data_IF_004617839642
#
_entry.id   IF_004617839642
#
_cell.length_a   1.000
_cell.length_b   1.000
_cell.length_c   1.000
_cell.angle_alpha   90.00
_cell.angle_beta   90.00
_cell.angle_gamma   90.00
#
_symmetry.space_group_name_H-M   'P 1'
#
loop_
_entity.id
_entity.type
_entity.pdbx_description
1 polymer ?
#
# COMPACT_ATOMS: atom_id res chain seq x y z
N UNK A 1 -4.56 -6.24 34.70
CA UNK A 1 -4.86 -6.94 33.47
C UNK A 1 -3.97 -8.01 33.73
N UNK A 2 -4.72 -9.20 33.29
CA UNK A 2 -4.21 -10.88 33.43
C UNK A 2 -2.66 -11.01 32.97
N UNK A 3 -1.69 -11.77 33.49
CA UNK A 3 -0.63 -11.90 33.76
C UNK A 3 -0.14 -11.72 31.76
N UNK A 4 -1.08 -12.73 31.06
CA UNK A 4 -1.04 -12.90 29.70
C UNK A 4 -1.13 -11.90 28.43
N UNK A 5 -1.55 -11.01 29.57
CA UNK A 5 -1.80 -9.56 28.04
C UNK A 5 -0.59 -8.97 27.44
N UNK A 6 -1.37 -8.82 26.50
CA UNK A 6 -0.32 -8.40 25.78
C UNK A 6 0.56 -6.71 25.75
N UNK A 7 1.42 -6.83 25.52
CA UNK A 7 2.18 -5.33 25.66
C UNK A 7 1.73 -4.51 24.68
N UNK A 8 1.40 -4.56 24.16
CA UNK A 8 0.64 -3.66 23.09
C UNK A 8 -0.63 -3.12 23.74
N UNK A 9 -0.89 -4.15 24.41
CA UNK A 9 -2.83 -3.74 25.00
C UNK A 9 -2.46 -3.05 26.51
N UNK A 10 -1.32 -3.66 27.03
CA UNK A 10 -1.23 -2.72 28.20
C UNK A 10 -0.44 -1.05 27.77
N UNK A 11 0.26 -0.84 26.81
CA UNK A 11 0.24 0.88 26.04
C UNK A 11 -0.95 1.39 26.20
N UNK A 12 -1.82 0.93 25.42
CA UNK A 12 -3.10 1.33 24.79
C UNK A 12 -4.34 2.27 26.25
N UNK A 13 -4.15 0.68 27.24
CA UNK A 13 -4.43 1.18 28.37
C UNK A 13 -4.23 2.31 29.28
N UNK A 14 -2.76 2.33 29.23
CA UNK A 14 -1.59 4.01 30.20
C UNK A 14 -1.90 5.24 29.27
N UNK A 15 -2.03 4.73 28.14
CA UNK A 15 -2.60 5.98 26.83
C UNK A 15 -3.80 6.57 26.75
N UNK A 16 -4.98 5.84 27.18
CA UNK A 16 -6.27 6.09 27.29
C UNK A 16 -6.62 6.28 28.35
N UNK A 17 -6.18 5.60 29.55
CA UNK A 17 -6.62 6.10 30.92
C UNK A 17 -5.66 7.08 31.91
N UNK A 18 -4.49 7.84 31.56
CA UNK A 18 -4.01 8.56 32.59
C UNK A 18 -3.50 7.74 33.47
N UNK A 19 -2.94 6.56 33.54
CA UNK A 19 -2.82 5.77 34.84
C UNK A 19 -1.27 5.66 35.26
N UNK A 20 -0.78 5.85 36.03
CA UNK A 20 0.78 6.01 36.95
C UNK A 20 0.85 4.47 36.79
N UNK A 21 -0.02 3.42 37.40
CA UNK A 21 -0.19 2.10 37.20
C UNK A 21 -1.06 1.20 37.21
N UNK A 22 -0.47 -0.04 36.45
CA UNK A 22 -1.39 -0.85 36.27
C UNK A 22 -1.68 -2.08 37.35
N UNK A 23 -2.38 -2.53 37.99
CA UNK A 23 -2.31 -3.84 38.49
C UNK A 23 -2.29 -5.25 37.78
N UNK A 24 -1.06 -6.39 37.67
CA UNK A 24 -1.15 -7.79 37.16
C UNK A 24 -1.93 -8.59 38.36
N UNK A 25 -2.89 -9.30 37.78
CA UNK A 25 -3.44 -10.28 38.53
C UNK A 25 -3.32 -12.07 37.71
N UNK A 26 -3.34 -12.79 39.09
CA UNK A 26 -3.25 -14.10 38.05
C UNK A 26 -4.47 -15.05 38.16
N UNK A 27 -4.53 -15.87 37.19
CA UNK A 27 -6.03 -16.80 37.11
C UNK A 27 -7.16 -17.24 37.97
N UNK A 28 -6.63 -16.44 39.37
CA UNK A 28 -7.29 -16.54 40.56
C UNK A 28 -7.58 -15.51 40.96
N UNK A 29 -7.39 -14.25 39.69
CA UNK A 29 -8.09 -12.84 40.57
C UNK A 29 -7.06 -12.35 41.75
N UNK A 30 -5.77 -12.79 41.70
CA UNK A 30 -5.18 -12.55 42.91
C UNK A 30 -4.44 -11.23 42.42
N UNK A 31 -3.88 -10.27 42.81
CA UNK A 31 -2.59 -9.13 42.80
C UNK A 31 -1.30 -9.74 42.86
N UNK A 32 -0.50 -10.19 41.65
CA UNK A 32 0.60 -10.78 41.72
C UNK A 32 1.87 -9.83 41.48
N UNK A 33 1.73 -8.88 41.28
CA UNK A 33 2.65 -7.25 40.53
C UNK A 33 1.76 -6.25 40.14
N UNK A 34 2.56 -5.02 39.89
CA UNK A 34 2.09 -3.93 38.89
C UNK A 34 2.77 -3.69 38.00
N UNK A 35 2.54 -2.82 36.86
CA UNK A 35 2.72 -2.21 35.45
C UNK A 35 3.27 -0.81 35.82
N UNK A 36 4.12 -0.13 35.88
CA UNK A 36 4.41 1.16 35.64
C UNK A 36 4.75 1.71 34.54
N UNK A 37 4.18 3.18 34.51
CA UNK A 37 4.33 3.97 33.14
C UNK A 37 5.73 4.11 32.40
N UNK A 38 6.78 3.93 33.37
CA UNK A 38 8.10 4.08 33.13
C UNK A 38 8.62 2.26 32.61
N UNK A 39 7.92 1.27 32.77
CA UNK A 39 8.19 0.26 32.40
C UNK A 39 7.18 -0.41 30.72
N UNK A 40 6.42 1.03 30.44
CA UNK A 40 5.25 0.76 29.26
C UNK A 40 5.99 2.16 28.30
N UNK A 41 6.64 2.95 28.80
CA UNK A 41 7.00 3.64 27.73
C UNK A 41 8.28 3.47 26.96
N UNK A 42 9.12 2.51 27.22
CA UNK A 42 10.10 1.84 25.75
C UNK A 42 9.28 0.94 25.20
N UNK A 43 8.20 -0.25 25.60
CA UNK A 43 7.46 -0.54 25.44
C UNK A 43 6.56 -0.03 23.80
N UNK A 44 5.96 1.32 24.34
CA UNK A 44 5.36 1.60 23.51
C UNK A 44 6.12 2.35 22.15
N UNK A 45 7.47 2.73 22.35
CA UNK A 45 8.46 3.05 21.65
C UNK A 45 8.77 1.82 20.72
N UNK A 46 8.98 0.97 21.32
CA UNK A 46 9.26 -0.33 20.05
C UNK A 46 8.74 -0.77 19.83
N UNK A 47 7.25 -0.47 19.65
CA UNK A 47 5.74 -1.14 18.83
C UNK A 47 5.77 -0.17 18.35
N UNK A 48 6.00 1.44 17.83
CA UNK A 48 6.02 1.94 16.80
C UNK A 48 7.00 1.56 15.89
N UNK A 49 8.05 1.42 16.73
CA UNK A 49 9.60 1.05 15.85
C UNK A 49 8.86 -0.23 14.86
N UNK A 50 8.76 -0.66 14.94
CA UNK A 50 8.15 -2.16 14.93
C UNK A 50 7.13 -2.09 13.67
N UNK A 51 6.43 -1.21 13.46
CA UNK A 51 4.84 -0.71 12.84
C UNK A 51 5.85 0.19 11.97
N UNK A 52 6.63 0.96 12.25
CA UNK A 52 7.55 1.73 10.73
C UNK A 52 8.46 0.75 9.88
N UNK A 53 8.72 -0.17 10.68
CA UNK A 53 9.84 -1.57 10.03
C UNK A 53 9.03 -2.20 8.83
N UNK A 54 7.82 -2.49 9.53
CA UNK A 54 6.32 -3.82 9.07
C UNK A 54 6.11 -2.77 7.55
N UNK A 55 5.66 -1.46 7.76
CA UNK A 55 5.21 -0.83 6.77
C UNK A 55 6.62 -0.29 5.68
N UNK A 56 7.47 -0.82 6.06
CA UNK A 56 8.78 -0.62 4.95
C UNK A 56 8.91 -1.99 4.08
N UNK A 57 7.97 -3.10 4.54
CA UNK A 57 8.73 -4.29 4.49
C UNK A 57 9.66 -5.14 4.82
N UNK A 58 10.45 -4.70 6.19
CA UNK A 58 11.49 -4.93 6.92
C UNK A 58 10.75 -5.84 8.22
N UNK A 59 11.57 -7.07 8.60
CA UNK A 59 11.52 -7.70 9.55
C UNK A 59 12.69 -6.43 10.64
N UNK A 60 11.27 -6.65 12.34
CA UNK A 60 11.71 -5.81 12.99
C UNK A 60 13.56 -6.23 13.39
N UNK A 61 13.72 -4.82 13.25
CA UNK A 61 15.26 -4.77 13.87
C UNK A 61 15.85 -5.24 15.39
N UNK A 62 16.59 -6.36 16.07
CA UNK A 62 16.74 -6.17 17.23
C UNK A 62 17.88 -5.50 17.88
N UNK A 63 18.15 -4.89 17.17
CA UNK A 63 19.58 -3.50 17.65
C UNK A 63 19.20 -2.24 16.92
N UNK A 64 20.02 -1.14 17.33
CA UNK A 64 20.15 0.08 16.62
C UNK A 64 20.93 -0.49 15.41
N UNK A 65 20.38 0.41 14.25
CA UNK A 65 20.80 0.19 12.65
C UNK A 65 22.27 0.30 13.24
N UNK A 66 23.65 0.67 13.19
CA UNK A 66 24.91 0.65 13.13
C UNK A 66 25.25 -0.16 14.04
N UNK A 67 24.63 -1.05 14.56
CA UNK A 67 25.45 -2.26 15.48
C UNK A 67 24.60 -3.24 14.99
N UNK A 68 24.12 -3.30 13.73
CA UNK A 68 23.44 -4.52 13.28
C UNK A 68 25.00 -5.16 12.20
N UNK A 69 25.10 -6.33 11.98
CA UNK A 69 26.18 -6.77 11.37
C UNK A 69 25.05 -7.23 10.00
N UNK A 70 26.19 -6.84 8.95
CA UNK A 70 25.60 -6.87 7.09
C UNK A 70 24.95 -8.15 6.91
N UNK A 71 25.36 -9.00 6.93
CA UNK A 71 24.03 -10.70 7.37
C UNK A 71 23.28 -10.47 7.72
N UNK A 72 22.83 -9.97 9.30
CA UNK A 72 21.87 -9.68 10.03
C UNK A 72 20.69 -8.90 9.06
N UNK A 73 21.58 -7.65 8.74
CA UNK A 73 20.33 -6.83 8.03
C UNK A 73 20.14 -7.50 6.52
N UNK A 74 20.57 -8.28 5.78
CA UNK A 74 20.46 -8.85 4.77
C UNK A 74 19.46 -10.32 5.05
N UNK A 75 19.52 -10.74 5.97
CA UNK A 75 18.69 -11.65 6.46
C UNK A 75 17.28 -11.06 6.64
N UNK A 76 16.72 -9.51 7.27
CA UNK A 76 15.87 -8.87 7.92
C UNK A 76 15.43 -8.34 6.88
N UNK A 77 15.89 -8.06 5.74
CA UNK A 77 15.13 -7.39 3.75
C UNK A 77 14.83 -8.39 3.23
N UNK A 78 15.73 -9.58 3.13
CA UNK A 78 15.44 -10.38 2.13
C UNK A 78 14.60 -11.70 2.09
N UNK A 79 13.70 -12.20 2.96
CA UNK A 79 12.54 -12.42 3.25
C UNK A 79 11.41 -11.65 2.32
N UNK A 80 11.27 -10.50 2.88
CA UNK A 80 10.31 -9.64 2.35
C UNK A 80 10.46 -9.19 0.65
N UNK A 81 11.53 -9.09 0.30
CA UNK A 81 12.15 -8.50 -0.83
C UNK A 81 12.01 -9.95 -1.66
N UNK A 82 12.43 -11.03 -1.31
CA UNK A 82 11.92 -12.27 -2.18
C UNK A 82 10.75 -12.59 -2.22
N UNK A 83 9.38 -12.45 -1.33
CA UNK A 83 8.22 -12.43 -1.26
C UNK A 83 7.69 -11.45 -2.39
N UNK A 84 8.20 -10.22 -2.53
CA UNK A 84 7.78 -9.01 -3.38
C UNK A 84 8.35 -9.66 -4.70
N UNK A 85 9.40 -9.98 -4.70
CA UNK A 85 10.16 -10.63 -6.25
C UNK A 85 9.34 -11.15 -6.76
N UNK A 86 9.00 -12.47 -6.49
CA UNK A 86 7.66 -13.02 -6.86
C UNK A 86 6.64 -12.98 -7.20
N UNK A 87 5.87 -11.98 -5.88
CA UNK A 87 4.99 -11.48 -6.76
C UNK A 87 5.03 -10.29 -7.92
N UNK A 88 6.35 -9.72 -7.65
CA UNK A 88 6.49 -8.64 -9.50
C UNK A 88 6.58 -9.77 -10.40
N UNK A 89 6.87 -10.91 -10.11
CA UNK A 89 7.14 -12.06 -11.68
C UNK A 89 5.80 -12.28 -12.35
N UNK A 90 4.51 -11.61 -11.07
CA UNK A 90 3.21 -11.72 -12.46
C UNK A 90 3.16 -10.53 -13.00
N UNK A 91 4.04 -9.61 -13.23
CA UNK A 91 3.94 -7.98 -13.99
C UNK A 91 4.57 -8.93 -15.01
N UNK A 92 5.61 -9.56 -15.28
CA UNK A 92 6.22 -10.40 -16.22
C UNK A 92 5.36 -11.40 -17.08
N UNK A 93 4.68 -11.77 -16.53
CA UNK A 93 3.61 -12.44 -16.89
C UNK A 93 2.24 -12.22 -17.43
N UNK A 94 1.91 -10.41 -16.84
CA UNK A 94 0.99 -9.78 -17.36
C UNK A 94 1.32 -9.36 -18.72
N UNK A 95 2.43 -8.60 -18.73
CA UNK A 95 3.15 -8.05 -19.81
C UNK A 95 2.99 -9.11 -21.07
N UNK A 96 3.10 -10.51 -20.79
CA UNK A 96 3.50 -11.39 -21.74
C UNK A 96 1.88 -11.55 -22.69
N UNK A 97 0.99 -11.30 -21.68
CA UNK A 97 -0.15 -11.36 -22.28
C UNK A 97 -0.68 -10.39 -23.25
N UNK A 98 -0.44 -9.43 -22.93
CA UNK A 98 -0.62 -8.43 -23.79
C UNK A 98 0.74 -7.71 -25.37
N UNK A 99 1.21 -8.31 -25.13
CA UNK A 99 2.56 -8.47 -26.04
C UNK A 99 2.12 -7.93 -27.47
N UNK A 100 1.09 -8.64 -27.60
CA UNK A 100 0.76 -8.27 -29.36
C UNK A 100 0.12 -7.25 -29.25
N UNK A 101 -0.55 -6.42 -28.34
CA UNK A 101 -0.92 -4.88 -27.78
C UNK A 101 0.08 -3.72 -28.12
N UNK A 102 0.84 -4.50 -27.02
CA UNK A 102 2.19 -3.71 -26.97
C UNK A 102 2.99 -3.45 -28.32
N UNK A 103 3.41 -4.43 -29.43
CA UNK A 103 3.82 -4.94 -30.59
C UNK A 103 3.32 -3.91 -31.24
N UNK A 104 1.79 -3.94 -31.42
CA UNK A 104 0.96 -2.61 -32.34
C UNK A 104 1.10 -1.74 -31.57
N UNK A 105 1.12 -1.05 -30.74
CA UNK A 105 1.17 -0.13 -29.99
C UNK A 105 2.14 0.71 -29.30
N UNK A 106 3.49 0.54 -29.60
CA UNK A 106 4.71 0.62 -28.79
C UNK A 106 5.18 1.75 -27.91
N UNK A 107 4.15 2.99 -28.44
CA UNK A 107 4.04 4.25 -27.71
C UNK A 107 3.78 3.38 -26.28
N UNK A 108 2.11 3.09 -25.70
CA UNK A 108 1.83 2.42 -24.82
C UNK A 108 2.77 2.21 -24.04
N UNK A 109 3.88 1.88 -24.23
CA UNK A 109 5.09 1.10 -23.32
C UNK A 109 5.93 2.34 -22.32
N UNK A 110 5.42 3.28 -23.10
CA UNK A 110 5.85 4.70 -22.41
C UNK A 110 5.36 5.02 -21.22
N UNK A 111 4.43 4.97 -21.21
CA UNK A 111 3.35 4.97 -20.49
C UNK A 111 3.10 4.04 -18.86
N UNK A 112 3.78 2.91 -19.34
CA UNK A 112 3.90 1.97 -18.33
C UNK A 112 4.23 2.22 -16.64
N UNK A 113 5.27 2.64 -16.57
CA UNK A 113 6.03 2.96 -15.49
C UNK A 113 5.13 4.54 -14.71
N UNK A 114 4.54 5.47 -15.87
CA UNK A 114 3.78 6.49 -15.25
C UNK A 114 2.27 5.74 -14.57
N UNK A 115 1.52 4.61 -15.27
CA UNK A 115 0.74 4.44 -14.60
C UNK A 115 0.78 3.80 -13.46
N UNK A 116 1.73 3.10 -13.48
CA UNK A 116 1.98 1.64 -12.51
C UNK A 116 2.29 2.56 -10.92
N UNK A 117 3.95 3.40 -11.63
CA UNK A 117 3.93 3.92 -10.59
C UNK A 117 2.87 5.10 -9.49
N UNK A 118 1.36 5.67 -10.46
CA UNK A 118 0.44 6.56 -9.98
C UNK A 118 -0.30 6.04 -9.59
N UNK A 119 -0.60 4.49 -9.59
CA UNK A 119 -1.45 3.60 -8.41
C UNK A 119 -0.65 3.18 -7.09
N UNK A 120 0.52 2.67 -7.37
CA UNK A 120 1.46 2.18 -6.24
C UNK A 120 1.62 3.55 -5.49
N UNK A 121 1.84 4.91 -5.76
CA UNK A 121 2.26 5.18 -4.40
C UNK A 121 0.47 6.04 -4.14
N UNK A 122 -0.32 6.00 -4.75
CA UNK A 122 -1.51 6.32 -4.06
C UNK A 122 -2.36 5.03 -3.05
N UNK A 123 -2.12 3.93 -3.73
CA UNK A 123 -2.57 3.08 -2.55
C UNK A 123 -1.14 2.77 -1.54
N UNK A 124 -0.27 2.90 -1.52
CA UNK A 124 0.77 3.16 -0.31
C UNK A 124 0.70 4.37 0.75
N UNK A 125 -0.38 5.56 0.13
CA UNK A 125 -0.21 6.52 1.11
C UNK A 125 -2.10 6.24 1.59
N UNK A 126 -2.39 5.64 1.13
CA UNK A 126 -3.83 4.90 1.37
C UNK A 126 -3.97 3.71 2.99
N UNK A 127 -2.93 3.02 2.15
CA UNK A 127 -2.58 1.98 3.51
C UNK A 127 -1.72 2.23 5.06
N UNK A 128 -0.66 3.33 4.35
CA UNK A 128 0.10 3.91 5.39
C UNK A 128 -1.31 4.58 6.77
N UNK A 129 -2.65 5.51 5.85
CA UNK A 129 -3.07 5.93 6.73
C UNK A 129 -3.69 5.10 7.35
N UNK A 130 -4.77 3.86 6.73
CA UNK A 130 -5.23 2.88 7.28
C UNK A 130 -4.92 2.17 8.31
N UNK A 131 -3.61 1.75 8.09
CA UNK A 131 -2.77 1.05 9.22
C UNK A 131 -2.62 1.74 10.18
N UNK A 132 -2.44 3.09 10.53
CA UNK A 132 -2.09 3.97 11.31
C UNK A 132 -3.25 4.27 12.16
N UNK A 133 -4.42 4.38 11.64
CA UNK A 133 -5.92 4.67 12.50
C UNK A 133 -6.43 3.41 12.86
N UNK A 134 -6.03 2.10 12.09
CA UNK A 134 -5.99 1.05 13.09
C UNK A 134 -4.94 0.63 14.27
N UNK A 135 -4.00 1.12 13.91
CA UNK A 135 -3.22 0.73 15.24
C UNK A 135 -3.45 2.22 16.53
N UNK A 136 -4.00 3.15 16.21
CA UNK A 136 -4.62 4.22 17.05
C UNK A 136 -6.48 3.74 17.40
N UNK A 137 -6.90 2.89 16.91
CA UNK A 137 -7.89 1.99 17.46
C UNK A 137 -9.04 3.57 16.39
N UNK A 138 -8.56 4.18 15.63
CA UNK A 138 -10.02 5.10 15.16
C UNK A 138 -10.83 4.39 14.65
N UNK A 139 -10.01 3.74 13.21
CA UNK A 139 -11.28 3.17 12.47
C UNK A 139 -10.93 1.46 13.15
N UNK A 140 -11.75 0.44 13.11
CA UNK A 140 -12.33 -0.86 12.81
C UNK A 140 -12.58 -1.58 11.76
N UNK A 141 -12.89 -2.87 12.06
CA UNK A 141 -13.55 -3.38 10.91
C UNK A 141 -15.01 -3.37 10.73
N UNK A 142 -15.95 -2.66 11.40
CA UNK A 142 -17.43 -2.52 11.46
C UNK A 142 -17.61 -1.31 10.89
N UNK A 143 -15.90 -0.44 10.02
CA UNK A 143 -16.15 1.17 9.37
C UNK A 143 -15.48 0.37 8.18
N UNK A 144 -15.61 -0.56 7.54
CA UNK A 144 -14.89 -1.31 6.21
C UNK A 144 -15.84 -0.36 5.52
N UNK A 145 -17.62 -0.73 5.40
CA UNK A 145 -18.17 0.53 4.13
C UNK A 145 -17.81 1.78 4.49
N UNK A 146 -18.16 2.36 5.52
CA UNK A 146 -17.74 3.82 5.72
C UNK A 146 -16.26 4.03 4.96
N UNK A 147 -15.08 3.70 5.38
CA UNK A 147 -13.86 3.74 4.58
C UNK A 147 -13.74 3.89 2.81
N UNK A 148 -14.38 2.23 2.81
CA UNK A 148 -14.95 2.13 1.47
C UNK A 148 -15.13 2.83 0.63
N UNK A 149 -16.64 3.58 0.84
CA UNK A 149 -17.19 4.63 0.20
C UNK A 149 -16.39 6.03 0.63
N UNK A 150 -15.73 6.99 1.45
CA UNK A 150 -14.57 7.87 1.29
C UNK A 150 -13.68 7.46 0.57
N UNK A 151 -12.83 6.44 0.57
CA UNK A 151 -12.00 5.76 -0.40
C UNK A 151 -12.15 5.66 -1.82
N UNK A 152 -13.40 5.20 -2.23
CA UNK A 152 -13.91 5.51 -3.71
C UNK A 152 -14.00 7.10 -4.26
N UNK A 153 -14.04 8.04 -3.28
CA UNK A 153 -14.65 9.42 -3.49
C UNK A 153 -13.08 10.03 -3.85
N UNK A 154 -12.25 10.07 -2.90
CA UNK A 154 -10.63 10.07 -2.48
C UNK A 154 -10.27 9.89 -4.09
N UNK A 155 -10.51 8.03 -4.04
CA UNK A 155 -9.26 7.59 -5.48
C UNK A 155 -9.40 8.66 -6.77
N UNK A 156 -10.89 8.52 -7.02
CA UNK A 156 -11.73 9.47 -8.28
C UNK A 156 -11.48 10.62 -8.12
N UNK A 157 -11.46 11.47 -7.23
CA UNK A 157 -10.63 13.06 -7.15
C UNK A 157 -9.46 13.27 -7.25
N UNK A 158 -8.60 11.97 -6.87
CA UNK A 158 -6.78 12.29 -7.23
C UNK A 158 -6.37 11.36 -8.71
N UNK A 159 -7.38 10.42 -8.96
CA UNK A 159 -7.24 10.35 -10.25
C UNK A 159 -7.38 10.68 -11.21
N UNK A 160 -8.54 11.35 -10.76
CA UNK A 160 -9.21 12.97 -12.34
C UNK A 160 -8.02 14.34 -12.14
N UNK A 161 -7.20 14.34 -10.98
CA UNK A 161 -6.33 15.48 -11.00
C UNK A 161 -5.17 15.06 -11.45
N UNK A 162 -4.81 13.85 -11.44
CA UNK A 162 -3.42 13.02 -12.04
C UNK A 162 -3.92 12.65 -13.45
N UNK A 163 -4.46 12.58 -13.93
CA UNK A 163 -5.39 12.38 -14.87
C UNK A 163 -5.43 13.61 -16.44
N UNK A 164 -5.84 14.61 -15.56
CA UNK A 164 -5.95 15.58 -16.03
C UNK A 164 -4.37 16.38 -16.28
N UNK A 165 -3.24 16.51 -15.36
CA UNK A 165 -2.15 16.68 -15.73
C UNK A 165 -1.48 15.84 -16.97
N UNK A 166 -1.83 14.93 -16.80
CA UNK A 166 -0.90 13.46 -17.88
C UNK A 166 -1.56 13.84 -19.05
N UNK A 167 -3.30 13.86 -19.47
CA UNK A 167 -3.57 14.64 -20.41
C UNK A 167 -3.54 15.83 -20.86
N UNK A 168 -2.78 16.73 -20.05
CA UNK A 168 -2.50 18.06 -20.59
C UNK A 168 -1.00 18.18 -21.25
N UNK A 169 -0.16 17.20 -20.47
CA UNK A 169 1.33 16.69 -21.00
C UNK A 169 1.30 16.77 -22.56
N UNK A 170 0.18 15.44 -22.75
CA UNK A 170 0.17 14.63 -24.16
C UNK A 170 -0.10 15.60 -25.17
N UNK A 171 -1.30 16.38 -24.66
CA UNK A 171 -2.08 17.46 -25.56
C UNK A 171 -1.41 18.28 -26.32
N UNK A 172 0.13 19.01 -25.15
CA UNK A 172 0.71 20.44 -25.42
C UNK A 172 2.02 20.00 -25.57
N UNK A 173 2.61 18.93 -25.80
CA UNK A 173 3.61 18.56 -25.96
C UNK A 173 3.94 18.57 -27.49
N UNK A 174 5.09 19.75 -27.98
CA UNK A 174 5.60 20.46 -28.64
C UNK A 174 5.96 19.30 -30.06
N UNK A 175 6.43 18.42 -30.12
CA UNK A 175 6.87 17.06 -30.61
C UNK A 175 5.25 15.99 -30.70
N UNK A 176 4.46 15.86 -29.81
CA UNK A 176 3.41 14.98 -29.70
C UNK A 176 3.05 13.94 -30.89
N UNK A 177 3.11 14.43 -31.94
CA UNK A 177 2.32 13.63 -33.47
C UNK A 177 3.97 12.80 -33.50
N UNK A 178 5.37 13.44 -33.57
CA UNK A 178 6.65 12.17 -33.73
C UNK A 178 6.98 11.39 -32.83
N UNK A 179 6.38 12.03 -31.07
CA UNK A 179 6.28 11.15 -30.09
C UNK A 179 5.58 10.35 -29.16
N UNK A 180 4.55 10.42 -30.11
CA UNK A 180 3.20 10.03 -29.77
C UNK A 180 2.44 8.86 -31.02
N UNK A 181 2.65 9.16 -32.30
CA UNK A 181 2.39 8.93 -33.36
C UNK A 181 1.52 9.80 -33.75
N UNK A 182 0.32 9.67 -35.14
CA UNK A 182 -0.58 10.27 -35.50
C UNK A 182 -1.96 10.01 -34.83
N UNK A 183 -2.43 9.05 -33.90
CA UNK A 183 -3.62 9.04 -33.03
C UNK A 183 -3.24 9.40 -31.61
N UNK A 184 -2.24 10.28 -31.33
CA UNK A 184 -1.76 10.54 -29.73
C UNK A 184 -2.88 11.25 -28.80
N UNK A 185 -4.18 12.00 -29.57
CA UNK A 185 -5.32 12.05 -29.20
C UNK A 185 -6.33 10.60 -28.12
N UNK A 186 -5.94 9.80 -29.33
CA UNK A 186 -6.86 8.73 -28.34
C UNK A 186 -5.62 7.92 -27.06
N UNK A 187 -4.45 7.73 -27.65
CA UNK A 187 -3.41 7.68 -26.95
C UNK A 187 -3.43 8.42 -25.28
N UNK A 188 -3.82 9.80 -25.38
CA UNK A 188 -3.88 10.74 -23.98
C UNK A 188 -5.21 10.08 -23.61
N UNK A 189 -6.57 10.29 -24.33
CA UNK A 189 -7.73 9.42 -23.69
C UNK A 189 -7.21 7.81 -22.98
N UNK A 190 -6.86 7.39 -24.01
CA UNK A 190 -6.81 5.89 -23.13
C UNK A 190 -5.88 6.21 -21.95
N UNK A 191 -4.64 6.71 -21.91
CA UNK A 191 -3.78 6.73 -20.45
C UNK A 191 -4.56 7.49 -19.60
N UNK A 192 -5.48 8.62 -20.09
CA UNK A 192 -6.08 9.17 -19.10
C UNK A 192 -7.34 8.54 -18.44
N UNK A 193 -8.04 8.25 -18.97
CA UNK A 193 -8.78 6.95 -18.04
C UNK A 193 -8.11 5.94 -17.08
N UNK A 194 -7.32 5.38 -17.40
CA UNK A 194 -6.39 4.24 -17.25
C UNK A 194 -5.64 4.95 -15.66
N UNK A 195 -4.96 6.33 -15.91
CA UNK A 195 -4.33 6.61 -14.49
C UNK A 195 -5.73 6.73 -13.55
N UNK A 196 -6.90 7.36 -13.82
CA UNK A 196 -8.54 7.02 -13.14
C UNK A 196 -8.79 5.86 -12.67
N UNK A 197 -8.67 4.80 -13.67
CA UNK A 197 -8.85 3.68 -13.13
C UNK A 197 -7.90 2.82 -12.09
N UNK A 198 -6.42 3.20 -12.37
CA UNK A 198 -5.46 2.63 -11.59
C UNK A 198 -4.88 3.29 -10.31
N UNK A 199 -4.98 4.45 -10.44
CA UNK A 199 -4.96 5.04 -9.16
C UNK A 199 -6.27 5.23 -7.97
N UNK A 200 -7.93 4.69 -8.67
CA UNK A 200 -8.53 4.33 -7.80
C UNK A 200 -8.10 2.86 -7.48
N UNK A 201 -8.12 2.17 -7.99
CA UNK A 201 -7.80 0.69 -7.89
C UNK A 201 -6.47 0.85 -6.67
N UNK A 202 -5.53 1.65 -6.78
CA UNK A 202 -4.44 1.77 -5.98
C UNK A 202 -4.89 2.14 -4.45
N UNK A 203 -6.00 3.18 -4.35
CA UNK A 203 -6.16 3.81 -3.14
C UNK A 203 -7.65 2.83 -2.61
N UNK A 204 -8.54 2.01 -3.26
CA UNK A 204 -8.88 0.85 -2.59
C UNK A 204 -8.35 -0.36 -2.09
N UNK A 205 -7.52 -0.93 -2.89
CA UNK A 205 -6.75 -2.06 -2.51
C UNK A 205 -5.71 -1.52 -1.51
N UNK A 206 -5.63 -0.45 -1.56
CA UNK A 206 -4.10 -0.18 -0.22
C UNK A 206 -5.04 0.36 0.94
N UNK A 207 -6.37 1.16 0.92
CA UNK A 207 -6.71 0.95 2.11
C UNK A 207 -7.90 0.25 2.76
N UNK A 208 -8.23 -1.09 1.83
CA UNK A 208 -9.03 -2.05 1.99
C UNK A 208 -7.93 -3.79 2.65
N UNK A 209 -6.84 -3.55 2.08
CA UNK A 209 -5.71 -5.11 1.99
C UNK A 209 -5.57 -4.58 3.78
N UNK A 210 -4.99 -3.67 5.10
CA UNK A 210 -4.91 -3.72 5.92
C UNK A 210 -6.50 -4.39 6.96
N UNK A 211 -7.26 -3.94 6.13
CA UNK A 211 -8.99 -4.81 7.05
C UNK A 211 -9.02 -6.26 6.44
N UNK A 212 -8.88 -6.79 5.38
CA UNK A 212 -8.64 -8.21 5.11
C UNK A 212 -7.80 -8.71 6.00
N UNK A 213 -6.64 -8.64 6.22
CA UNK A 213 -5.44 -8.99 6.84
C UNK A 213 -5.96 -9.08 8.22
N UNK A 214 -6.46 -8.29 8.85
CA UNK A 214 -7.35 -8.18 10.11
C UNK A 214 -8.42 -8.90 10.44
N UNK A 215 -9.36 -9.35 9.68
CA UNK A 215 -10.40 -9.88 9.37
C UNK A 215 -9.84 -11.29 9.70
N UNK A 216 -8.55 -11.39 8.33
CA UNK A 216 -7.99 -12.90 8.53
C UNK A 216 -7.25 -13.09 9.73
N UNK A 217 -7.00 -12.54 10.71
CA UNK A 217 -6.02 -12.39 12.21
C UNK A 217 -4.91 -12.17 11.84
N UNK A 218 -4.61 -11.60 10.48
CA UNK A 218 -2.77 -11.40 10.47
C UNK A 218 -2.66 -9.72 10.95
N UNK A 219 -1.66 -9.57 11.15
CA UNK A 219 -1.16 -8.08 11.23
C UNK A 219 -1.63 -6.75 10.13
N UNK A 220 -2.14 -6.04 10.10
CA UNK A 220 -2.49 -5.24 9.18
C UNK A 220 -1.31 -4.79 9.08
N UNK A 221 -0.46 -4.23 9.57
CA UNK A 221 0.91 -3.45 9.32
C UNK A 221 1.75 -4.19 8.11
N UNK A 222 1.50 -5.95 8.05
CA UNK A 222 1.85 -6.55 7.08
C UNK A 222 1.60 -6.04 5.57
N UNK A 223 0.77 -5.33 5.60
CA UNK A 223 0.04 -4.95 4.01
C UNK A 223 0.92 -3.56 4.02
N UNK A 224 2.24 -4.21 4.15
CA UNK A 224 3.51 -2.75 3.65
C UNK A 224 3.30 -1.93 2.78
N UNK A 225 3.48 -0.62 2.59
CA UNK A 225 3.26 -0.07 1.00
C UNK A 225 4.16 -1.03 -0.04
N UNK A 226 5.26 -1.41 0.36
CA UNK A 226 5.72 -2.43 -1.12
C UNK A 226 4.44 -3.34 -1.17
N UNK A 227 4.40 -4.05 -0.48
CA UNK A 227 3.28 -5.20 -0.92
C UNK A 227 1.89 -4.70 -1.88
N UNK A 228 1.34 -3.58 -1.13
CA UNK A 228 0.21 -3.20 -1.74
C UNK A 228 1.04 -2.44 -3.40
N UNK A 229 1.96 -1.65 -3.57
CA UNK A 229 2.59 -1.39 -4.75
C UNK A 229 2.49 -2.55 -5.80
N UNK A 230 3.56 -3.55 -5.35
CA UNK A 230 3.57 -4.99 -6.26
C UNK A 230 2.05 -5.50 -6.64
N UNK A 231 1.03 -5.46 -6.00
CA UNK A 231 -0.29 -5.60 -6.14
C UNK A 231 -0.92 -4.76 -7.40
N UNK A 232 -0.66 -3.68 -7.26
CA UNK A 232 -0.76 -2.62 -8.46
C UNK A 232 -0.21 -2.00 -9.34
N UNK A 233 1.03 -3.00 -9.51
CA UNK A 233 1.96 -3.16 -10.72
C UNK A 233 1.05 -4.07 -11.44
N UNK A 234 0.72 -5.43 -11.36
CA UNK A 234 0.26 -6.08 -12.08
C UNK A 234 -0.83 -6.25 -12.31
N UNK A 235 -1.89 -5.60 -11.10
CA UNK A 235 -3.31 -4.92 -11.67
C UNK A 235 -3.56 -3.98 -12.76
N UNK A 236 -2.31 -3.02 -12.58
CA UNK A 236 -2.23 -1.85 -12.79
C UNK A 236 -1.91 -2.00 -14.42
N UNK A 237 -1.30 -2.44 -14.85
CA UNK A 237 -1.10 -3.25 -16.53
C UNK A 237 -2.47 -4.14 -16.69
N UNK A 238 -3.23 -4.55 -16.36
CA UNK A 238 -4.08 -5.43 -16.67
C UNK A 238 -4.91 -4.08 -16.47
N UNK A 239 -5.66 -3.27 -15.48
CA UNK A 239 -6.48 -2.19 -16.10
C UNK A 239 -6.31 -1.86 -17.65
N UNK A 240 -4.75 -1.09 -17.50
CA UNK A 240 -4.22 -0.20 -18.96
C UNK A 240 -4.33 -0.61 -19.80
N UNK A 241 -4.04 -2.14 -19.74
CA UNK A 241 -4.49 -2.52 -21.07
C UNK A 241 -5.31 -2.87 -21.91
N UNK A 242 -6.50 -3.03 -20.78
CA UNK A 242 -8.05 -3.46 -20.82
C UNK A 242 -8.64 -2.09 -21.54
N UNK A 243 -8.06 -1.01 -20.58
CA UNK A 243 -8.57 0.46 -21.32
C UNK A 243 -8.13 0.86 -22.57
N UNK A 244 -6.60 0.18 -23.00
CA UNK A 244 -6.21 0.49 -24.00
C UNK A 244 -6.83 -0.39 -25.00
N UNK A 245 -6.95 -1.36 -25.21
CA UNK A 245 -7.81 -2.77 -26.35
C UNK A 245 -9.58 -1.83 -26.01
N UNK A 246 -9.95 -1.42 -25.32
CA UNK A 246 -11.71 -1.23 -25.36
C UNK A 246 -11.51 -0.08 -26.07
N UNK A 247 -10.29 1.32 -26.14
CA UNK A 247 -10.33 2.28 -26.49
C UNK A 247 -9.83 2.97 -28.21
N UNK A 248 -8.57 1.88 -28.54
CA UNK A 248 -7.76 1.66 -29.31
C UNK A 248 -8.50 0.80 -30.73
N UNK A 249 -9.25 -0.17 -30.21
CA UNK A 249 -10.01 -1.22 -30.79
C UNK A 249 -9.89 -0.28 -32.09
N UNK A 250 -9.58 -0.95 -33.88
CA UNK A 250 -9.79 -0.50 -34.57
C UNK A 250 -8.98 0.50 -35.26
N UNK A 251 -8.23 0.95 -34.64
CA UNK A 251 -7.13 2.18 -34.40
C UNK A 251 -5.66 1.70 -34.55
N UNK A 252 -5.02 1.66 -33.42
CA UNK A 252 -4.02 1.01 -33.15
C UNK A 252 -3.48 -0.43 -32.74
N UNK A 253 -5.28 -0.47 -31.92
CA UNK A 253 -5.04 -2.09 -31.60
C UNK A 253 -6.21 -2.67 -32.21
#
# INVERSE_FOLDING_TARGET
VPVDTDQEQIGKIFSSQDLMAIPVINEQNQMVGIVTFDDVASVIQEEATEDIHKLGAVETLDAPYMKISMLQMIKKRAGWLLILFLGEMFTATAMGYFQSEIERAVVLALFIPLIISSGGNSGSQASTLIIRAMALGEVRLRDWWRVLGRELATGLALGTCLSLVGLTRILLWPAREQLYGPHYVRVAITVSISIVGVVLWGTLSGSMLPFLLKKMRFDPASASAPAVATLVDVTGLVIYFSVASAVLKGALL
#
